data_IF_661732351901
#
_entry.id   IF_661732351901
#
_cell.length_a   1.000
_cell.length_b   1.000
_cell.length_c   1.000
_cell.angle_alpha   90.00
_cell.angle_beta   90.00
_cell.angle_gamma   90.00
#
_symmetry.space_group_name_H-M   'P 1'
#
loop_
_entity.id
_entity.type
_entity.pdbx_description
1 polymer ?
#
# COMPACT_ATOMS: atom_id res chain seq x y z
N UNK A 1 -3.14 5.94 23.90
CA UNK A 1 -1.46 6.73 23.31
C UNK A 1 -0.41 5.12 23.79
N UNK A 2 -0.04 4.43 22.58
CA UNK A 2 0.59 3.18 23.44
C UNK A 2 1.94 3.69 23.83
N UNK A 3 2.00 2.85 25.12
CA UNK A 3 3.12 3.22 26.11
C UNK A 3 4.26 2.49 25.53
N UNK A 4 5.44 2.90 25.41
CA UNK A 4 7.03 2.60 24.72
C UNK A 4 6.09 2.36 23.31
N UNK A 5 5.36 2.23 22.86
CA UNK A 5 5.40 2.06 21.22
C UNK A 5 5.05 0.72 21.17
N UNK A 6 4.80 0.08 22.41
CA UNK A 6 4.32 -1.61 22.78
C UNK A 6 2.85 -1.92 22.21
N UNK A 7 2.99 -2.70 21.15
CA UNK A 7 1.37 -3.06 20.47
C UNK A 7 0.91 -4.55 21.45
N UNK A 8 1.71 -4.87 22.41
CA UNK A 8 1.50 -5.74 23.41
C UNK A 8 1.56 -5.40 24.55
N UNK A 9 1.53 -4.09 24.83
CA UNK A 9 1.16 -3.80 26.05
C UNK A 9 -0.43 -4.23 26.16
N UNK A 10 -1.16 -4.16 27.89
CA UNK A 10 -2.58 -4.51 27.75
C UNK A 10 -3.60 -3.50 27.00
N UNK A 11 -3.39 -2.10 27.48
CA UNK A 11 -4.09 -0.85 26.70
C UNK A 11 -4.41 -1.70 24.81
N UNK A 12 -3.55 -1.42 24.42
CA UNK A 12 -3.54 -1.49 22.96
C UNK A 12 -4.22 -3.19 22.73
N UNK A 13 -4.00 -4.19 23.49
CA UNK A 13 -4.05 -5.50 23.49
C UNK A 13 -5.50 -5.84 23.46
N UNK A 14 -6.12 -5.36 24.57
CA UNK A 14 -7.55 -5.51 25.03
C UNK A 14 -8.07 -4.36 23.94
N UNK A 15 -7.71 -2.98 23.38
CA UNK A 15 -8.54 -2.16 22.64
C UNK A 15 -8.75 -3.40 21.28
N UNK A 16 -7.66 -3.64 21.12
CA UNK A 16 -7.86 -4.78 19.50
C UNK A 16 -8.58 -6.02 19.48
N UNK A 17 -8.50 -6.23 21.31
CA UNK A 17 -9.50 -7.47 21.21
C UNK A 17 -10.88 -7.79 20.52
N UNK A 18 -11.26 -6.01 21.39
CA UNK A 18 -12.90 -5.70 21.65
C UNK A 18 -13.10 -5.28 20.27
N UNK A 19 -12.19 -4.05 19.71
CA UNK A 19 -12.83 -3.44 18.62
C UNK A 19 -12.51 -4.30 17.40
N UNK A 20 -13.37 -3.66 16.23
CA UNK A 20 -13.37 -4.62 14.88
C UNK A 20 -12.37 -4.01 14.01
N UNK A 21 -11.13 -3.43 14.65
CA UNK A 21 -9.96 -3.13 14.04
C UNK A 21 -9.25 -1.90 14.44
N UNK A 22 -8.32 -1.56 14.18
CA UNK A 22 -6.84 -0.41 14.48
C UNK A 22 -6.53 -0.11 13.31
N UNK A 23 -6.24 1.62 13.86
CA UNK A 23 -5.56 2.20 12.95
C UNK A 23 -3.96 3.09 13.45
N UNK A 24 -3.19 2.44 12.99
CA UNK A 24 -2.02 2.25 13.74
C UNK A 24 -1.26 3.73 13.30
N UNK A 25 -0.75 4.30 14.21
CA UNK A 25 0.11 5.82 13.80
C UNK A 25 1.98 5.52 13.86
N UNK A 26 2.55 5.53 12.66
CA UNK A 26 3.90 4.75 12.96
C UNK A 26 4.82 6.51 13.14
N UNK A 27 5.95 6.89 14.03
CA UNK A 27 6.48 7.07 14.60
C UNK A 27 7.62 7.25 13.49
N UNK A 28 7.92 6.33 12.66
CA UNK A 28 8.57 6.35 11.67
C UNK A 28 8.47 6.84 10.62
N UNK A 29 7.00 7.19 10.30
CA UNK A 29 6.39 7.93 9.13
C UNK A 29 6.42 9.71 9.42
N UNK A 30 6.11 9.40 10.64
CA UNK A 30 5.99 10.51 11.70
C UNK A 30 7.33 11.61 11.40
N UNK A 31 8.06 10.55 11.55
CA UNK A 31 9.59 11.73 11.48
C UNK A 31 10.12 11.78 10.46
N UNK A 32 9.29 10.89 8.99
CA UNK A 32 10.08 11.84 7.87
C UNK A 32 9.14 12.13 7.37
N UNK A 33 8.22 12.84 8.50
CA UNK A 33 7.23 14.13 8.02
C UNK A 33 6.02 13.95 6.51
N UNK A 34 5.77 12.18 6.60
CA UNK A 34 5.25 11.80 5.91
C UNK A 34 3.14 11.75 6.99
N UNK A 35 2.50 12.75 6.53
CA UNK A 35 1.29 13.23 7.54
C UNK A 35 0.04 12.50 6.39
N UNK A 36 -1.43 11.73 7.29
CA UNK A 36 -0.74 11.55 8.33
C UNK A 36 -0.41 10.63 8.20
N UNK A 37 0.39 10.17 9.54
CA UNK A 37 1.71 8.82 9.68
C UNK A 37 0.61 7.26 9.65
N UNK A 38 0.13 7.16 9.29
CA UNK A 38 -0.92 5.78 8.99
C UNK A 38 0.03 4.99 8.69
N UNK A 39 0.49 3.52 9.38
CA UNK A 39 0.77 2.65 8.95
C UNK A 39 -0.02 1.42 8.36
N UNK A 40 0.03 1.16 7.26
CA UNK A 40 -1.05 0.42 6.85
C UNK A 40 -1.01 -1.09 7.01
N UNK A 41 0.15 -1.63 7.44
CA UNK A 41 0.58 -3.33 7.43
C UNK A 41 -0.03 -3.66 8.77
N UNK A 42 0.07 -2.86 10.00
CA UNK A 42 -0.58 -3.12 11.21
C UNK A 42 -1.80 -2.69 11.12
N UNK A 43 -2.29 -1.86 10.18
CA UNK A 43 -3.68 -1.66 10.84
C UNK A 43 -4.68 -2.39 9.52
N UNK A 44 -5.81 -2.56 10.57
CA UNK A 44 -7.11 -3.57 10.11
C UNK A 44 -8.56 -2.85 10.24
N UNK A 45 -9.26 -3.13 9.32
CA UNK A 45 -10.68 -3.08 9.19
C UNK A 45 -11.31 -4.46 9.09
N UNK A 46 -12.15 -5.02 9.81
CA UNK A 46 -12.39 -6.32 9.77
C UNK A 46 -14.15 -6.34 9.30
N UNK A 47 -14.70 -4.98 9.36
CA UNK A 47 -16.09 -4.78 8.36
C UNK A 47 -15.95 -4.33 6.87
N UNK A 48 -14.73 -4.03 6.48
CA UNK A 48 -14.09 -3.21 5.16
C UNK A 48 -15.37 -4.03 4.09
N UNK A 49 -15.14 -5.46 4.08
CA UNK A 49 -15.87 -5.53 3.07
C UNK A 49 -17.31 -5.57 2.82
N UNK A 50 -18.20 -5.25 3.83
CA UNK A 50 -19.63 -4.76 3.58
C UNK A 50 -19.33 -3.18 3.44
N UNK A 51 -18.55 -2.73 3.52
CA UNK A 51 -18.66 -1.00 2.85
C UNK A 51 -17.99 -1.11 1.19
N UNK A 52 -17.23 -1.75 0.54
CA UNK A 52 -16.56 -1.06 -0.47
C UNK A 52 -17.65 -2.23 -1.68
N UNK A 53 -16.76 -1.97 -2.85
CA UNK A 53 -17.15 -2.58 -4.58
C UNK A 53 -18.73 -1.67 -4.95
N UNK A 54 -19.56 -2.03 -6.07
CA UNK A 54 -20.55 -1.44 -6.66
C UNK A 54 -21.45 -1.24 -5.97
N UNK A 55 -21.86 -0.42 -6.12
CA UNK A 55 -22.84 0.57 -5.43
C UNK A 55 -22.82 1.26 -4.31
N UNK A 56 -21.33 1.24 -3.82
CA UNK A 56 -20.85 1.94 -2.51
C UNK A 56 -19.79 2.16 -2.57
N UNK A 57 -18.70 1.88 -3.55
CA UNK A 57 -17.64 2.51 -3.92
C UNK A 57 -16.84 2.56 -5.48
N UNK A 58 -16.70 1.69 -5.74
CA UNK A 58 -15.98 1.15 -7.03
C UNK A 58 -16.28 -0.20 -6.97
N UNK A 59 -15.73 -0.56 -8.64
CA UNK A 59 -16.04 -2.52 -8.64
C UNK A 59 -14.63 -2.70 -8.27
N UNK A 60 -13.45 -2.33 -8.19
CA UNK A 60 -12.24 -2.53 -8.38
C UNK A 60 -11.61 -2.27 -7.11
N UNK A 61 -12.47 -1.73 -6.12
CA UNK A 61 -11.89 -1.11 -4.54
C UNK A 61 -11.11 -2.90 -4.43
N UNK A 62 -11.90 -3.58 -3.58
CA UNK A 62 -11.02 -4.68 -3.22
C UNK A 62 -10.32 -5.25 -3.92
N UNK A 63 -9.38 -5.42 -5.20
CA UNK A 63 -8.51 -5.76 -5.87
C UNK A 63 -7.78 -4.67 -5.75
N UNK A 64 -7.55 -3.33 -5.73
CA UNK A 64 -6.81 -2.52 -5.91
C UNK A 64 -6.00 -2.64 -4.53
N UNK A 65 -7.41 -2.24 -3.60
CA UNK A 65 -6.41 -2.24 -2.03
C UNK A 65 -6.02 -3.81 -1.51
N UNK A 66 -6.20 -4.89 -1.69
CA UNK A 66 -5.20 -5.98 -1.57
C UNK A 66 -3.95 -6.10 -2.22
N UNK A 67 -3.57 -5.42 -3.88
CA UNK A 67 -3.02 -5.51 -4.81
C UNK A 67 -1.58 -4.16 -4.18
N UNK A 68 -2.13 -3.10 -3.51
CA UNK A 68 -1.47 -1.67 -3.02
C UNK A 68 -0.91 -3.11 -1.92
N UNK A 69 -1.57 -3.35 -0.80
CA UNK A 69 -1.31 -3.73 0.78
C UNK A 69 0.11 -4.74 -0.02
N UNK A 70 0.02 -5.48 -0.71
CA UNK A 70 0.90 -7.04 -1.48
C UNK A 70 2.37 -5.97 -1.34
N UNK A 71 1.91 -5.03 -2.92
CA UNK A 71 3.03 -4.34 -2.98
C UNK A 71 4.04 -3.54 -2.12
N UNK A 72 3.66 -2.90 -1.32
CA UNK A 72 3.66 -2.23 -0.15
C UNK A 72 4.48 -3.05 0.54
N UNK A 73 4.22 -3.95 0.87
CA UNK A 73 4.94 -5.43 1.94
C UNK A 73 6.57 -5.48 1.18
N UNK A 74 6.28 -5.67 -0.06
CA UNK A 74 6.99 -6.44 -1.15
C UNK A 74 8.00 -5.21 -1.05
N UNK A 75 7.72 -4.13 -1.22
CA UNK A 75 8.42 -2.89 -1.46
C UNK A 75 9.59 -2.82 0.03
N UNK A 76 8.50 -2.75 1.16
CA UNK A 76 9.41 -2.60 2.12
C UNK A 76 9.98 -3.69 2.60
N UNK A 77 10.17 -4.57 2.10
CA UNK A 77 11.43 -5.74 2.47
C UNK A 77 12.59 -5.64 1.70
N UNK A 78 12.08 -5.22 0.28
CA UNK A 78 13.40 -5.01 -0.59
C UNK A 78 14.11 -3.53 -0.42
N UNK A 79 13.29 -2.54 0.42
CA UNK A 79 13.61 -1.65 1.07
C UNK A 79 14.95 -1.78 1.92
N UNK A 80 14.32 -2.92 2.91
CA UNK A 80 15.42 -3.60 4.03
C UNK A 80 16.57 -3.85 3.18
N UNK A 81 16.42 -4.89 2.36
CA UNK A 81 17.22 -5.31 1.40
C UNK A 81 17.99 -4.49 0.81
N UNK A 82 17.61 -3.91 0.46
CA UNK A 82 18.60 -2.57 -0.25
C UNK A 82 19.56 -1.80 0.44
N UNK A 83 19.29 -1.76 2.21
CA UNK A 83 19.71 -1.09 3.28
C UNK A 83 20.66 -2.09 3.72
N UNK A 84 20.94 -3.35 3.55
CA UNK A 84 21.80 -4.08 4.38
C UNK A 84 22.76 -4.58 3.01
N UNK A 85 22.08 -5.10 1.97
CA UNK A 85 23.47 -5.54 0.86
C UNK A 85 23.37 -4.47 -0.19
N UNK A 86 22.89 -3.42 0.34
CA UNK A 86 23.53 -2.33 -1.12
C UNK A 86 22.41 -2.40 -2.53
N UNK A 87 22.09 -1.37 -2.98
CA UNK A 87 20.79 -1.31 -4.46
C UNK A 87 21.17 -1.94 -5.21
N UNK A 88 22.42 -2.42 -5.72
CA UNK A 88 23.31 -3.04 -6.73
C UNK A 88 22.54 -4.86 -6.53
N UNK A 89 22.48 -5.06 -5.23
CA UNK A 89 22.11 -6.73 -5.20
C UNK A 89 20.53 -6.80 -5.45
N UNK A 90 19.76 -5.54 -5.61
CA UNK A 90 18.48 -5.65 -6.07
C UNK A 90 17.85 -6.11 -7.40
N UNK A 91 17.15 -7.29 -7.65
CA UNK A 91 16.56 -7.14 -9.12
C UNK A 91 16.26 -6.35 -9.92
N UNK A 92 15.53 -6.55 -10.77
CA UNK A 92 14.49 -5.03 -11.60
C UNK A 92 13.63 -4.81 -10.88
N UNK A 93 12.92 -5.89 -11.06
CA UNK A 93 11.77 -6.12 -10.27
C UNK A 93 11.59 -5.17 -8.86
N UNK A 94 12.87 -5.91 -7.93
CA UNK A 94 12.64 -5.47 -6.24
C UNK A 94 12.90 -4.12 -6.31
N UNK A 95 14.05 -3.09 -7.21
CA UNK A 95 13.89 -1.95 -7.16
C UNK A 95 12.35 -1.39 -7.84
N UNK A 96 11.69 -1.50 -8.56
CA UNK A 96 10.51 -1.35 -8.58
C UNK A 96 9.05 -1.47 -7.58
N UNK A 97 9.55 -2.01 -6.94
CA UNK A 97 8.76 -2.48 -5.43
C UNK A 97 9.06 -1.58 -4.75
N UNK A 98 10.86 -1.30 -4.62
CA UNK A 98 10.91 -0.37 -3.62
C UNK A 98 11.06 0.72 -3.86
N UNK A 99 10.98 1.15 -4.85
CA UNK A 99 10.28 2.89 -5.56
C UNK A 99 8.85 2.89 -5.05
N UNK A 100 8.14 2.25 -5.61
CA UNK A 100 6.40 1.94 -5.23
C UNK A 100 6.49 2.25 -4.41
N UNK A 101 7.51 1.30 -3.04
CA UNK A 101 6.92 1.53 -1.75
C UNK A 101 6.99 3.00 -1.09
N UNK A 102 8.33 3.71 -1.49
CA UNK A 102 8.44 5.06 -1.61
C UNK A 102 7.54 6.44 -2.04
N UNK A 103 7.17 6.03 -3.01
CA UNK A 103 5.69 6.90 -4.18
C UNK A 103 4.41 6.53 -3.15
N UNK A 104 4.14 5.66 -2.60
CA UNK A 104 2.69 4.82 -2.13
C UNK A 104 2.99 5.76 -0.50
N UNK A 105 4.21 5.41 0.03
CA UNK A 105 4.10 6.73 1.08
C UNK A 105 3.82 8.15 1.00
N UNK A 106 5.02 8.94 -0.07
CA UNK A 106 4.59 10.25 0.08
C UNK A 106 3.18 10.77 -0.69
N UNK A 107 3.09 9.79 -1.92
CA UNK A 107 2.30 10.21 -2.70
C UNK A 107 0.23 9.65 -2.10
N UNK A 108 0.52 8.59 -1.40
CA UNK A 108 -0.80 8.15 -1.07
C UNK A 108 -0.59 8.36 0.16
N UNK A 109 0.14 7.65 1.23
CA UNK A 109 0.08 8.04 2.46
C UNK A 109 -0.31 9.97 2.99
N UNK A 110 0.31 9.56 2.42
CA UNK A 110 1.16 11.57 2.68
C UNK A 110 0.27 12.39 2.47
N UNK A 111 -1.46 12.51 2.22
CA UNK A 111 -1.87 13.26 1.73
C UNK A 111 -2.37 15.00 2.41
N UNK A 112 -1.81 15.04 3.85
CA UNK A 112 -2.24 16.27 4.78
C UNK A 112 -3.00 16.18 5.47
N UNK A 113 -2.94 17.08 6.45
CA UNK A 113 -4.28 17.11 7.09
C UNK A 113 -5.27 18.13 6.54
N UNK A 114 -5.13 18.75 5.55
CA UNK A 114 -6.24 20.10 4.93
C UNK A 114 -6.86 19.32 3.75
N UNK A 115 -6.51 18.22 2.65
CA UNK A 115 -6.66 17.27 1.80
C UNK A 115 -7.69 16.15 2.44
N UNK A 116 -8.94 16.58 1.40
CA UNK A 116 -9.98 15.73 1.31
C UNK A 116 -10.10 14.88 0.51
N UNK A 117 -9.59 13.67 0.03
CA UNK A 117 -9.90 13.36 -1.29
C UNK A 117 -10.80 12.09 -0.78
N UNK A 118 -12.06 12.22 -2.36
CA UNK A 118 -13.21 11.28 -2.10
C UNK A 118 -12.16 9.53 -2.75
N UNK A 119 -13.41 8.75 -2.89
CA UNK A 119 -12.74 7.57 -2.74
C UNK A 119 -12.37 7.22 -4.51
N UNK A 120 -13.07 8.04 -5.27
CA UNK A 120 -12.62 7.66 -6.78
C UNK A 120 -11.27 8.30 -6.82
N UNK A 121 -10.69 9.41 -6.27
CA UNK A 121 -9.47 9.61 -6.39
C UNK A 121 -8.50 9.18 -5.91
N UNK A 122 -8.71 8.31 -4.39
CA UNK A 122 -8.11 7.27 -3.91
C UNK A 122 -8.07 6.38 -4.69
N UNK A 123 -9.00 5.86 -5.13
CA UNK A 123 -8.54 4.66 -6.12
C UNK A 123 -7.64 4.69 -7.42
N UNK A 124 -7.90 5.92 -7.93
CA UNK A 124 -7.17 6.48 -9.56
C UNK A 124 -5.53 6.98 -8.97
N UNK A 125 -5.38 7.53 -7.89
CA UNK A 125 -3.95 7.55 -6.99
C UNK A 125 -3.68 5.92 -7.42
N UNK A 126 -4.09 5.01 -6.79
CA UNK A 126 -4.22 3.54 -6.15
C UNK A 126 -3.55 2.77 -7.81
N UNK A 127 -4.41 3.47 -8.39
CA UNK A 127 -4.20 3.06 -9.80
C UNK A 127 -2.65 3.39 -10.99
N UNK A 128 -2.32 5.03 -10.47
CA UNK A 128 -1.37 5.37 -11.02
C UNK A 128 0.03 4.85 -10.33
N UNK A 129 -0.10 4.71 -9.03
CA UNK A 129 1.00 3.79 -8.32
C UNK A 129 1.56 2.42 -8.79
N UNK A 130 0.22 1.72 -8.66
CA UNK A 130 0.36 0.27 -9.04
C UNK A 130 1.20 0.63 -11.29
N UNK A 131 0.61 1.45 -11.56
CA UNK A 131 1.42 1.68 -13.11
C UNK A 131 2.87 1.79 -13.29
N UNK A 132 3.80 1.51 -11.98
CA UNK A 132 5.03 1.56 -11.68
C UNK A 132 5.28 0.06 -11.51
N UNK A 133 4.47 -0.69 -11.57
CA UNK A 133 4.92 -2.56 -11.29
C UNK A 133 4.42 -2.49 -12.88
N UNK A 134 4.79 -4.01 -13.30
CA UNK A 134 4.54 -4.05 -14.33
C UNK A 134 3.14 -5.17 -14.11
N UNK A 135 2.15 -5.25 -15.77
CA UNK A 135 1.24 -5.70 -15.17
C UNK A 135 1.29 -7.68 -15.17
N UNK A 136 2.07 -8.28 -14.69
CA UNK A 136 2.42 -9.85 -14.79
C UNK A 136 2.59 -9.76 -13.18
N UNK A 137 3.39 -8.38 -12.74
CA UNK A 137 3.36 -8.77 -11.23
C UNK A 137 1.96 -8.11 -10.51
N UNK A 138 0.68 -7.80 -11.22
CA UNK A 138 -0.44 -7.59 -10.61
C UNK A 138 -1.17 -8.72 -10.42
N UNK A 139 -0.73 -9.65 -9.94
CA UNK A 139 -1.42 -10.97 -9.59
C UNK A 139 -2.90 -11.02 -8.66
N UNK A 140 -2.73 -10.01 -7.88
CA UNK A 140 -4.26 -9.52 -6.97
C UNK A 140 -5.36 -8.95 -7.46
N UNK A 141 -5.15 -8.41 -8.67
CA UNK A 141 -6.27 -7.99 -9.84
C UNK A 141 -7.13 -8.65 -10.75
N UNK A 142 -7.92 -8.61 -11.21
CA UNK A 142 -8.96 -9.41 -12.14
C UNK A 142 -8.46 -8.83 -13.12
N UNK A 143 -8.07 -9.90 -14.77
CA UNK A 143 -7.67 -9.06 -16.00
C UNK A 143 -8.77 -8.30 -16.13
N UNK A 144 -10.16 -8.28 -15.99
CA UNK A 144 -11.40 -7.37 -16.58
C UNK A 144 -11.57 -5.89 -15.83
N UNK A 145 -10.52 -5.78 -15.19
CA UNK A 145 -10.35 -4.18 -14.21
C UNK A 145 -9.04 -4.38 -14.66
N UNK A 146 -7.74 -4.84 -14.86
CA UNK A 146 -6.58 -4.56 -15.40
C UNK A 146 -7.12 -4.15 -16.81
N UNK A 147 -7.78 -4.85 -17.75
CA UNK A 147 -7.85 -3.88 -19.05
C UNK A 147 -8.73 -2.65 -18.97
N UNK A 148 -9.72 -2.35 -17.78
CA UNK A 148 -10.47 -0.85 -17.97
C UNK A 148 -8.99 -0.18 -17.17
N UNK A 149 -8.83 -0.50 -16.18
CA UNK A 149 -7.86 0.98 -15.36
C UNK A 149 -6.58 1.01 -15.63
N UNK A 150 -5.90 -0.04 -15.82
CA UNK A 150 -4.44 -0.16 -15.29
C UNK A 150 -3.70 0.54 -16.72
N UNK A 151 -2.78 1.33 -16.44
CA UNK A 151 -2.03 2.60 -17.41
C UNK A 151 -0.79 2.39 -16.87
N UNK A 152 0.62 1.36 -17.44
CA UNK A 152 1.61 1.42 -16.89
C UNK A 152 2.18 2.62 -17.45
N UNK A 153 2.91 3.09 -16.43
CA UNK A 153 4.04 4.53 -16.51
C UNK A 153 4.89 4.09 -18.07
N UNK A 154 5.52 5.50 -18.71
CA UNK A 154 5.79 5.34 -19.51
C UNK A 154 7.72 4.57 -19.32
N UNK A 155 7.79 3.60 -20.05
CA UNK A 155 9.26 3.16 -20.13
C UNK A 155 8.97 1.67 -18.72
N UNK A 156 8.12 1.30 -18.33
CA UNK A 156 7.65 -0.15 -17.86
C UNK A 156 7.77 -0.85 -18.91
N UNK A 157 8.83 -1.91 -18.60
CA UNK A 157 8.96 -3.16 -19.58
C UNK A 157 8.29 -4.06 -18.97
N UNK A 158 7.96 -5.27 -19.72
CA UNK A 158 7.24 -6.27 -18.72
C UNK A 158 8.32 -7.39 -18.63
N UNK A 159 9.15 -7.66 -17.81
CA UNK A 159 9.68 -8.72 -17.26
C UNK A 159 9.60 -9.67 -18.13
N UNK A 160 11.10 -10.50 -18.91
CA UNK A 160 11.43 -11.22 -19.86
C UNK A 160 11.42 -12.39 -18.99
N UNK A 161 9.97 -13.28 -18.26
CA UNK A 161 10.22 -14.30 -17.82
C UNK A 161 10.89 -15.45 -18.91
N UNK A 162 11.75 -15.84 -19.05
CA UNK A 162 11.99 -17.11 -19.43
C UNK A 162 11.22 -18.28 -19.13
N UNK A 163 11.00 -18.63 -19.85
CA UNK A 163 9.89 -20.17 -19.78
C UNK A 163 10.99 -21.36 -19.34
#
# INVERSE_FOLDING_TARGET
TMPDDDKTHPVPDLTGYITEGQIILSRELYRRNYLPPIDVLPSLSRLKDKGIGRGKTREDHSDTMNQLFAAYSRGKDARELAIILGESSLSEVDRLYARFSTEFEERYIAQGFQTNRSIEETLDLGWELLGILPRAELKRIREGYLDRYYRPEAGVEEPAYEN
#
